data_IF_261689990220
#
_entry.id   IF_261689990220
#
_cell.length_a   1.000
_cell.length_b   1.000
_cell.length_c   1.000
_cell.angle_alpha   90.00
_cell.angle_beta   90.00
_cell.angle_gamma   90.00
#
_symmetry.space_group_name_H-M   'P 1'
#
loop_
_entity.id
_entity.type
_entity.pdbx_description
1 polymer ?
#
# COMPACT_ATOMS: atom_id res chain seq x y z
N UNK A 1 17.69 8.25 4.75
CA UNK A 1 16.35 8.47 4.94
C UNK A 1 16.47 10.05 4.22
N UNK A 2 15.23 10.29 3.24
CA UNK A 2 14.97 11.44 3.37
C UNK A 2 13.40 11.94 3.26
N UNK A 3 13.46 12.71 2.96
CA UNK A 3 11.75 13.46 3.08
C UNK A 3 11.72 14.30 1.68
N UNK A 4 10.65 14.03 0.58
CA UNK A 4 10.26 14.94 -0.25
C UNK A 4 8.76 15.51 -0.20
N UNK A 5 8.44 16.92 -0.25
CA UNK A 5 6.99 17.53 -0.13
C UNK A 5 6.68 17.25 -1.57
N UNK A 6 5.71 16.87 -2.57
CA UNK A 6 5.43 16.77 -3.88
C UNK A 6 3.90 17.32 -4.07
N UNK A 7 3.26 17.98 -2.60
CA UNK A 7 2.01 18.50 -2.29
C UNK A 7 1.86 19.11 -1.29
N UNK A 8 0.99 19.99 -0.61
CA UNK A 8 0.26 19.78 0.24
C UNK A 8 1.30 21.31 0.87
N UNK A 9 2.16 22.03 0.25
CA UNK A 9 3.24 23.23 1.12
C UNK A 9 2.62 24.26 0.66
N UNK A 10 2.41 25.27 1.29
CA UNK A 10 1.91 26.54 0.71
C UNK A 10 0.18 26.60 0.00
N UNK A 11 -0.04 25.66 0.60
CA UNK A 11 -1.30 25.13 0.05
C UNK A 11 -2.18 24.14 1.14
N UNK A 12 -3.31 23.95 0.97
CA UNK A 12 -4.03 22.71 2.46
C UNK A 12 -4.58 21.75 1.34
N UNK A 13 -3.93 21.15 0.30
CA UNK A 13 -4.60 20.57 -0.86
C UNK A 13 -3.80 20.70 -1.78
N UNK A 14 -3.72 18.93 -2.01
CA UNK A 14 -3.29 18.00 -3.02
C UNK A 14 -1.98 17.06 -2.23
N UNK A 15 -2.24 16.87 -0.73
CA UNK A 15 -1.05 16.60 0.44
C UNK A 15 -0.40 15.12 -0.68
N UNK A 16 0.99 15.00 -0.88
CA UNK A 16 1.87 14.00 -1.26
C UNK A 16 3.21 14.31 -0.54
N UNK A 17 3.54 12.75 0.07
CA UNK A 17 4.88 13.33 0.73
C UNK A 17 5.45 11.95 0.31
N UNK A 18 6.64 11.87 -0.29
CA UNK A 18 7.33 10.52 -0.48
C UNK A 18 8.53 10.39 0.65
N UNK A 19 8.73 9.08 1.31
CA UNK A 19 9.81 8.92 2.23
C UNK A 19 10.68 7.93 1.68
N UNK A 20 11.83 7.90 1.44
CA UNK A 20 12.85 7.56 1.05
C UNK A 20 14.08 6.87 2.17
N UNK A 21 13.74 5.58 2.01
CA UNK A 21 14.54 5.52 3.44
C UNK A 21 16.31 4.70 2.70
N UNK A 22 16.27 4.93 1.52
CA UNK A 22 17.01 4.20 0.51
C UNK A 22 16.59 2.57 0.25
N UNK A 23 15.89 1.99 0.91
CA UNK A 23 15.75 0.51 0.98
C UNK A 23 14.34 0.58 0.48
N UNK A 24 13.44 1.88 0.77
CA UNK A 24 11.76 1.75 0.39
C UNK A 24 11.47 2.81 -0.11
N UNK A 25 10.28 2.95 -0.90
CA UNK A 25 10.33 4.45 -1.19
C UNK A 25 8.90 4.58 -1.12
N UNK A 26 8.39 4.81 0.16
CA UNK A 26 6.66 5.48 0.96
C UNK A 26 6.02 6.51 -0.40
N UNK A 27 5.16 6.54 -0.34
CA UNK A 27 4.51 7.87 -0.82
C UNK A 27 3.22 7.54 0.72
N UNK A 28 3.17 8.98 1.11
CA UNK A 28 2.16 9.42 2.54
C UNK A 28 1.30 10.55 1.29
N UNK A 29 0.26 10.08 1.90
CA UNK A 29 -1.19 10.70 0.80
C UNK A 29 -0.92 10.72 -1.05
N UNK A 30 -1.69 10.63 -1.58
CA UNK A 30 -2.13 10.83 -2.70
C UNK A 30 -2.71 11.86 -3.77
N UNK A 31 -2.64 12.58 -2.58
CA UNK A 31 -3.89 13.88 -2.82
C UNK A 31 -3.72 14.48 -3.99
N UNK A 32 -5.36 15.00 -4.70
CA UNK A 32 -5.73 15.69 -5.70
C UNK A 32 -5.12 17.69 -4.78
N UNK A 33 -4.97 18.42 -5.76
CA UNK A 33 -4.95 20.06 -5.83
C UNK A 33 -6.22 20.38 -6.04
N UNK A 34 -7.07 21.38 -4.60
CA UNK A 34 -8.26 21.78 -5.17
C UNK A 34 -8.29 23.57 -5.06
N UNK A 35 -9.32 24.25 -4.82
CA UNK A 35 -9.43 25.36 -4.86
C UNK A 35 -9.13 26.66 -6.33
N UNK A 36 -8.45 27.47 -6.30
CA UNK A 36 -7.57 27.74 -7.44
C UNK A 36 -7.61 27.34 -8.46
N UNK A 37 -7.66 27.73 -9.73
CA UNK A 37 -7.53 27.23 -10.76
C UNK A 37 -6.09 26.88 -11.02
N UNK A 38 -5.07 27.78 -10.55
CA UNK A 38 -3.74 27.61 -10.30
C UNK A 38 -3.20 26.33 -10.21
N UNK A 39 -4.06 25.94 -8.61
CA UNK A 39 -3.32 24.86 -8.29
C UNK A 39 -4.65 23.10 -9.05
N UNK A 40 -5.77 23.56 -8.94
CA UNK A 40 -5.74 22.07 -10.02
C UNK A 40 -5.43 22.14 -11.38
N UNK A 41 -4.25 22.79 -11.77
CA UNK A 41 -3.89 22.76 -13.13
C UNK A 41 -2.80 21.95 -12.73
N UNK A 42 -1.89 21.94 -11.41
CA UNK A 42 -0.80 20.85 -11.13
C UNK A 42 -1.59 19.31 -10.82
N UNK A 43 -2.70 19.31 -11.33
CA UNK A 43 -2.81 18.24 -11.02
C UNK A 43 -2.56 17.32 -12.58
N UNK A 44 -2.66 17.92 -13.32
CA UNK A 44 -2.21 17.40 -15.11
C UNK A 44 -0.45 17.41 -15.03
N UNK A 45 0.02 17.72 -13.95
CA UNK A 45 1.63 17.31 -13.97
C UNK A 45 1.62 15.99 -13.41
N UNK A 46 2.76 15.55 -14.33
CA UNK A 46 3.44 14.10 -14.01
C UNK A 46 3.66 14.23 -12.39
N UNK A 47 3.95 12.97 -11.66
CA UNK A 47 4.85 13.06 -10.25
C UNK A 47 6.19 13.11 -11.03
N UNK A 48 7.35 14.30 -10.32
CA UNK A 48 8.09 13.61 -10.01
C UNK A 48 9.32 12.83 -9.79
N UNK A 49 8.12 11.48 -9.57
CA UNK A 49 8.62 10.27 -9.21
C UNK A 49 8.13 9.19 -9.86
N UNK A 50 8.99 8.12 -10.54
CA UNK A 50 8.16 7.33 -11.35
C UNK A 50 7.21 5.94 -10.80
N UNK A 51 5.70 6.28 -10.89
CA UNK A 51 4.98 5.66 -10.01
C UNK A 51 5.23 3.71 -9.88
N UNK A 52 6.06 3.20 -10.55
CA UNK A 52 6.61 1.65 -10.41
C UNK A 52 8.02 2.10 -9.27
N UNK A 53 8.29 3.49 -9.08
CA UNK A 53 9.29 3.04 -7.88
C UNK A 53 8.92 3.15 -6.51
N UNK A 54 7.87 3.60 -6.54
CA UNK A 54 6.82 3.60 -5.03
C UNK A 54 6.63 2.27 -4.86
N UNK A 55 7.27 1.55 -3.72
CA UNK A 55 6.97 0.12 -3.07
C UNK A 55 5.38 0.42 -2.30
N UNK A 56 4.71 1.22 -1.77
CA UNK A 56 3.90 1.32 -0.62
C UNK A 56 3.03 2.98 -0.83
N UNK A 57 1.59 3.32 -1.07
CA UNK A 57 1.13 4.38 -0.30
C UNK A 57 0.34 3.80 0.80
N UNK A 58 0.86 4.43 1.67
CA UNK A 58 0.03 4.95 2.96
C UNK A 58 -1.32 6.55 3.05
N UNK A 59 -2.53 6.12 3.27
CA UNK A 59 -3.03 7.40 3.33
C UNK A 59 -3.53 7.44 4.63
N UNK A 60 -3.64 8.74 4.83
CA UNK A 60 -4.02 9.33 6.28
C UNK A 60 -5.64 8.94 7.04
N UNK A 61 -6.01 9.87 5.28
CA UNK A 61 -7.41 9.63 5.72
C UNK A 61 -8.37 9.75 3.82
N UNK A 62 -9.77 9.09 4.03
CA UNK A 62 -10.42 9.34 2.90
C UNK A 62 -10.63 10.12 2.02
N UNK A 63 -10.07 11.55 2.62
CA UNK A 63 -10.25 12.99 1.63
C UNK A 63 -9.81 13.06 0.40
N UNK A 64 -10.60 13.73 -0.32
CA UNK A 64 -10.08 13.49 -1.83
C UNK A 64 -8.70 14.48 -1.98
N UNK A 65 -8.61 15.61 -1.19
CA UNK A 65 -7.04 16.06 -0.89
C UNK A 65 -6.21 15.58 -0.40
N UNK A 66 -6.20 13.99 0.01
CA UNK A 66 -5.52 12.68 0.35
C UNK A 66 -5.58 11.83 -0.23
N UNK A 67 -6.40 11.04 -1.46
CA UNK A 67 -6.55 10.12 -1.84
C UNK A 67 -7.11 10.29 -3.03
N UNK A 68 -7.73 11.39 -3.93
CA UNK A 68 -7.89 11.95 -5.32
C UNK A 68 -7.02 11.09 -6.60
N UNK A 69 -5.85 11.43 -5.91
CA UNK A 69 -4.84 11.39 -7.05
C UNK A 69 -4.37 10.21 -7.41
N UNK A 70 -4.57 8.83 -6.90
CA UNK A 70 -4.69 7.27 -6.67
C UNK A 70 -4.79 7.02 -7.57
N UNK A 71 -6.02 6.94 -8.16
CA UNK A 71 -6.60 6.63 -9.55
C UNK A 71 -5.82 6.73 -10.59
N UNK A 72 -5.19 7.86 -10.91
CA UNK A 72 -4.01 8.58 -11.84
C UNK A 72 -2.87 7.61 -11.75
N UNK A 73 -2.62 7.55 -10.37
CA UNK A 73 -1.45 7.00 -9.84
C UNK A 73 -1.14 5.47 -10.25
N UNK A 74 -2.22 4.88 -10.30
CA UNK A 74 -2.01 3.38 -10.22
C UNK A 74 -2.35 3.61 -12.13
N UNK A 75 -3.40 4.28 -12.45
CA UNK A 75 -3.50 4.44 -14.08
C UNK A 75 -1.61 4.42 -14.86
N UNK A 76 -1.20 5.43 -14.18
CA UNK A 76 0.57 5.78 -14.38
C UNK A 76 1.24 4.19 -14.15
N UNK A 77 0.82 3.43 -13.28
CA UNK A 77 1.23 1.63 -13.79
C UNK A 77 2.25 1.84 -11.86
N UNK A 78 1.91 2.46 -10.91
CA UNK A 78 1.81 1.89 -9.56
C UNK A 78 1.08 0.58 -9.02
N UNK A 79 1.92 -0.43 -8.78
CA UNK A 79 1.46 -1.59 -8.37
C UNK A 79 1.31 -1.90 -6.65
N UNK A 80 1.63 -1.11 -6.26
CA UNK A 80 2.17 -1.61 -4.66
C UNK A 80 0.82 -1.45 -4.11
N UNK A 81 1.28 -1.80 -2.18
CA UNK A 81 -0.05 -2.02 -1.62
C UNK A 81 -0.73 -0.55 -1.50
N UNK A 82 -1.88 -0.54 -1.04
CA UNK A 82 -2.72 0.63 -0.18
C UNK A 82 -2.96 0.39 1.03
N UNK A 83 -2.13 1.25 1.92
CA UNK A 83 -2.23 1.01 3.84
C UNK A 83 -3.10 2.18 4.08
N UNK A 84 -4.33 1.91 4.76
CA UNK A 84 -5.03 2.74 5.63
C UNK A 84 -5.55 2.45 7.12
N UNK A 85 -6.01 3.13 7.55
CA UNK A 85 -6.60 2.63 9.81
C UNK A 85 -7.69 1.82 9.17
N UNK A 86 -7.98 0.38 10.28
CA UNK A 86 -9.09 -0.50 10.09
C UNK A 86 -10.33 0.26 9.67
N UNK A 87 -10.61 1.59 9.92
CA UNK A 87 -12.45 1.85 9.09
C UNK A 87 -11.89 1.75 7.55
N UNK A 88 -10.76 1.12 7.43
CA UNK A 88 -10.45 1.55 6.10
C UNK A 88 -9.30 0.44 5.81
N UNK A 89 -9.58 -0.72 4.92
CA UNK A 89 -8.90 -2.37 4.96
C UNK A 89 -7.47 -1.76 4.09
N UNK A 90 -7.31 -2.98 3.31
CA UNK A 90 -6.94 -2.93 2.29
C UNK A 90 -6.88 -3.19 1.21
N UNK A 91 -6.84 -1.93 0.49
CA UNK A 91 -7.28 -1.80 -0.96
C UNK A 91 -6.15 -2.69 -1.92
N UNK A 92 -6.11 -3.94 -2.57
CA UNK A 92 -5.10 -4.18 -3.19
C UNK A 92 -6.09 -3.58 -4.75
N UNK A 93 -4.58 -3.13 -5.28
CA UNK A 93 -4.64 -2.16 -6.80
C UNK A 93 -5.12 -3.40 -8.02
N UNK A 94 -5.83 -4.12 -7.57
CA UNK A 94 -5.97 -5.50 -8.74
C UNK A 94 -7.55 -5.56 -8.93
N UNK A 95 -7.37 -5.50 -10.62
CA UNK A 95 -8.70 -5.70 -11.55
C UNK A 95 -8.67 -7.58 -11.45
N UNK A 96 -8.95 -8.02 -10.67
CA UNK A 96 -9.44 -9.46 -11.15
C UNK A 96 -9.83 -10.21 -9.53
N UNK A 97 -11.25 -10.18 -9.29
CA UNK A 97 -12.66 -10.96 -8.39
C UNK A 97 -12.07 -10.91 -7.55
N UNK A 98 -12.58 -10.22 -6.03
CA UNK A 98 -12.23 -10.77 -4.60
C UNK A 98 -14.00 -10.67 -4.69
N UNK A 99 -14.59 -11.87 -3.58
CA UNK A 99 -15.71 -11.62 -3.24
C UNK A 99 -15.71 -10.22 -2.27
N UNK A 100 -17.01 -9.80 -2.33
CA UNK A 100 -17.61 -8.12 -1.17
C UNK A 100 -16.99 -8.64 -0.08
N UNK A 101 -15.92 -8.57 1.05
CA UNK A 101 -15.70 -8.59 2.47
C UNK A 101 -17.47 -8.23 3.17
N UNK A 102 -17.76 -9.22 4.07
CA UNK A 102 -18.85 -8.86 4.69
C UNK A 102 -18.64 -7.96 5.61
N UNK A 103 -20.19 -7.19 5.98
CA UNK A 103 -20.26 -5.73 6.50
C UNK A 103 -19.78 -6.11 8.08
N UNK A 104 -17.94 -5.51 8.67
CA UNK A 104 -18.04 -5.64 10.14
C UNK A 104 -19.07 -4.65 10.79
N UNK A 105 -19.57 -5.45 11.86
CA UNK A 105 -20.61 -4.62 12.61
C UNK A 105 -19.58 -3.96 14.35
N UNK A 106 -19.76 -3.14 14.55
CA UNK A 106 -19.33 -2.30 15.64
C UNK A 106 -18.99 -3.05 16.92
N UNK A 107 -18.68 -4.41 17.10
CA UNK A 107 -18.12 -4.95 17.87
C UNK A 107 -16.66 -6.12 17.60
N UNK A 108 -16.21 -5.84 16.77
CA UNK A 108 -14.94 -6.34 16.71
C UNK A 108 -13.90 -6.13 17.26
N UNK A 109 -13.04 -6.88 18.52
CA UNK A 109 -12.28 -6.30 19.12
C UNK A 109 -10.90 -6.71 18.96
N UNK A 110 -9.99 -5.63 19.30
CA UNK A 110 -8.43 -6.00 18.22
C UNK A 110 -7.70 -7.27 17.99
N UNK A 111 -8.24 -8.47 18.64
CA UNK A 111 -7.92 -9.18 18.56
C UNK A 111 -8.34 -10.54 17.14
N UNK A 112 -9.17 -10.20 16.65
CA UNK A 112 -10.14 -10.29 15.58
C UNK A 112 -9.15 -10.48 14.37
N UNK A 113 -8.21 -9.47 14.26
CA UNK A 113 -7.56 -8.81 13.26
C UNK A 113 -6.39 -9.83 12.89
N UNK A 114 -5.93 -10.74 11.75
CA UNK A 114 -4.97 -11.25 11.91
C UNK A 114 -3.65 -10.53 11.81
N UNK A 115 -2.50 -10.71 12.22
CA UNK A 115 -1.07 -9.62 12.72
C UNK A 115 -0.48 -9.95 10.92
N UNK A 116 -0.16 -8.39 10.83
CA UNK A 116 0.42 -8.13 9.73
C UNK A 116 1.55 -8.82 9.33
N UNK A 117 1.03 -9.83 8.32
CA UNK A 117 2.11 -10.82 8.19
C UNK A 117 3.31 -9.88 6.37
N UNK A 118 4.66 -9.54 7.16
CA UNK A 118 4.98 -8.88 6.33
C UNK A 118 5.49 -9.99 5.44
N UNK A 119 5.35 -9.96 4.32
CA UNK A 119 6.34 -10.72 3.14
C UNK A 119 7.11 -10.60 2.44
N UNK A 120 8.40 -11.00 2.88
CA UNK A 120 9.91 -11.09 2.56
C UNK A 120 9.74 -11.00 1.04
N UNK A 121 10.56 -10.00 0.13
CA UNK A 121 10.66 -9.90 -1.29
C UNK A 121 11.90 -10.82 -1.52
N UNK A 122 11.42 -12.30 -2.11
CA UNK A 122 12.14 -13.08 -2.30
C UNK A 122 13.47 -13.30 -3.56
N UNK A 123 14.33 -12.54 -2.11
CA UNK A 123 15.86 -12.65 -3.25
C UNK A 123 15.96 -13.98 -3.33
N UNK A 124 16.23 -13.99 -5.01
CA UNK A 124 16.56 -15.30 -5.79
C UNK A 124 18.38 -15.93 -5.58
N UNK A 125 18.69 -15.91 -4.67
CA UNK A 125 19.89 -16.89 -4.49
C UNK A 125 19.47 -19.13 -4.52
N UNK A 126 20.15 -19.39 -5.49
CA UNK A 126 20.41 -20.56 -5.43
C UNK A 126 21.31 -20.82 -4.35
N UNK A 127 21.43 -21.48 -3.56
CA UNK A 127 22.73 -22.14 -3.36
C UNK A 127 22.45 -23.71 -2.76
N UNK A 128 23.02 -24.12 -2.75
CA UNK A 128 22.55 -25.93 -2.51
C UNK A 128 22.76 -26.78 -1.05
N UNK A 129 22.03 -28.00 -1.18
CA UNK A 129 22.86 -28.86 -0.62
C UNK A 129 22.89 -28.78 1.07
N UNK A 130 22.59 -29.10 2.36
CA UNK A 130 23.16 -30.64 2.55
C UNK A 130 22.14 -30.93 3.87
N UNK A 131 22.14 -32.53 4.11
CA UNK A 131 21.80 -32.67 5.54
C UNK A 131 20.38 -32.68 6.58
N UNK A 132 19.61 -33.76 6.24
CA UNK A 132 19.57 -35.27 7.39
C UNK A 132 18.77 -34.29 8.76
N UNK A 133 17.76 -35.10 9.33
CA UNK A 133 17.91 -36.67 8.74
C UNK A 133 15.83 -36.85 9.25
N UNK A 134 15.49 -37.99 9.08
CA UNK A 134 14.11 -38.68 9.48
C UNK A 134 13.69 -39.09 10.87
N UNK A 135 13.07 -39.53 11.38
CA UNK A 135 11.19 -39.49 11.08
C UNK A 135 10.45 -39.25 11.94
N UNK A 136 8.78 -39.37 12.42
CA UNK A 136 8.24 -40.11 12.99
C UNK A 136 7.10 -40.16 12.50
N UNK A 137 6.55 -41.79 11.62
CA UNK A 137 5.54 -42.32 11.65
C UNK A 137 4.62 -43.29 12.72
N UNK A 138 4.22 -42.87 12.73
CA UNK A 138 2.71 -43.89 13.09
C UNK A 138 1.01 -43.08 13.45
N UNK A 139 0.16 -44.13 13.11
CA UNK A 139 -0.16 -45.21 11.97
C UNK A 139 -1.74 -44.90 12.18
N UNK A 140 -2.74 -45.61 11.23
CA UNK A 140 -4.07 -45.01 10.46
C UNK A 140 -5.00 -46.07 11.37
N UNK A 141 -6.38 -45.99 11.62
CA UNK A 141 -7.26 -46.43 12.12
C UNK A 141 -8.84 -45.90 11.85
N UNK A 142 -9.62 -46.51 10.55
CA UNK A 142 -10.99 -46.63 10.15
C UNK A 142 -12.04 -45.86 10.56
N UNK A 143 -12.81 -45.51 9.48
CA UNK A 143 -14.29 -45.11 9.80
C UNK A 143 -14.89 -44.84 8.20
#
# INVERSE_FOLDING_TARGET
MQLSFLGGVGTVTGSKYLLDTGAYRILVDCGLFQGFKQFRLRNWEALPVAPRSIDAVVLAHAHIDHSGYLPLLVRSGFKGPILFTPGAGVCHSEQSRVRPPHPCHEQDTPDSVPPLRWVEPNSGRQEARSGALWPLQADPVRG
#
